data_IF_932183635596
#
_entry.id   IF_932183635596
#
_cell.length_a   1.000
_cell.length_b   1.000
_cell.length_c   1.000
_cell.angle_alpha   90.00
_cell.angle_beta   90.00
_cell.angle_gamma   90.00
#
_symmetry.space_group_name_H-M   'P 1'
#
loop_
_entity.id
_entity.type
_entity.pdbx_description
1 polymer ?
#
# COMPACT_ATOMS: atom_id res chain seq x y z
N UNK A 1 -0.88 4.09 15.96
CA UNK A 1 -1.89 3.82 14.93
C UNK A 1 -2.78 2.68 15.92
N UNK A 2 -4.10 2.75 14.87
CA UNK A 2 -4.72 1.15 15.44
C UNK A 2 -4.79 0.61 14.19
N UNK A 3 -5.25 -0.94 14.50
CA UNK A 3 -5.39 -1.46 13.02
C UNK A 3 -6.81 -2.68 13.77
N UNK A 4 -7.68 -2.36 12.98
CA UNK A 4 -9.02 -2.99 13.62
C UNK A 4 -9.41 -4.05 12.36
N UNK A 5 -9.71 -5.46 12.36
CA UNK A 5 -10.34 -6.47 11.11
C UNK A 5 -11.00 -7.24 11.65
N UNK A 6 -11.60 -7.35 10.50
CA UNK A 6 -12.81 -8.50 10.60
C UNK A 6 -12.72 -9.65 9.88
N UNK A 7 -11.50 -9.99 10.19
CA UNK A 7 -10.73 -11.67 9.71
C UNK A 7 -9.87 -11.86 10.91
N UNK A 8 -10.41 -11.79 12.24
CA UNK A 8 -9.26 -12.26 13.43
C UNK A 8 -9.24 -13.52 12.89
N UNK A 9 -7.69 -14.06 12.93
CA UNK A 9 -7.00 -15.53 13.45
C UNK A 9 -6.76 -15.70 14.67
N UNK A 10 -7.19 -16.75 14.94
CA UNK A 10 -6.38 -17.07 16.02
C UNK A 10 -5.83 -16.45 17.21
N UNK A 11 -6.84 -16.55 18.08
CA UNK A 11 -6.71 -15.04 19.23
C UNK A 11 -6.08 -13.69 19.32
N UNK A 12 -6.42 -13.28 17.38
CA UNK A 12 -5.95 -11.94 17.78
C UNK A 12 -7.30 -10.75 17.78
N UNK A 13 -6.88 -9.77 18.78
CA UNK A 13 -7.95 -9.11 18.66
C UNK A 13 -8.47 -8.38 17.85
N UNK A 14 -9.63 -8.22 17.59
CA UNK A 14 -10.63 -7.19 16.66
C UNK A 14 -9.52 -5.91 16.79
N UNK A 15 -8.78 -5.39 17.67
CA UNK A 15 -8.37 -4.17 17.84
C UNK A 15 -6.99 -4.12 17.86
N UNK A 16 -6.04 -4.33 17.65
CA UNK A 16 -4.76 -3.94 18.15
C UNK A 16 -3.80 -2.80 17.51
N UNK A 17 -3.16 -2.12 18.60
CA UNK A 17 -2.15 -1.16 18.35
C UNK A 17 -1.03 -1.53 17.15
N UNK A 18 -0.76 -0.36 16.24
CA UNK A 18 0.58 -0.71 14.78
C UNK A 18 1.58 0.16 15.69
N UNK A 19 2.52 -0.59 15.74
CA UNK A 19 3.57 0.38 16.45
C UNK A 19 4.39 1.18 15.40
N UNK A 20 5.25 2.18 15.93
CA UNK A 20 6.02 3.16 14.32
C UNK A 20 7.06 2.27 13.49
N UNK A 21 6.95 2.02 12.68
CA UNK A 21 7.54 1.24 11.44
C UNK A 21 6.92 1.67 10.46
N UNK A 22 7.30 0.53 9.25
CA UNK A 22 6.76 -0.18 7.99
C UNK A 22 5.77 -0.99 8.25
N UNK A 23 4.58 -0.81 7.89
CA UNK A 23 4.02 -2.20 7.70
C UNK A 23 2.94 -2.58 6.14
N UNK A 24 2.49 -3.29 5.45
CA UNK A 24 2.36 -3.83 4.35
C UNK A 24 0.55 -4.17 4.56
N UNK A 25 -0.38 -4.14 4.11
CA UNK A 25 -1.71 -4.86 4.21
C UNK A 25 -1.91 -4.85 2.58
N UNK A 26 -2.62 -6.04 2.51
CA UNK A 26 -3.12 -6.88 1.23
C UNK A 26 -4.47 -7.35 2.13
N UNK A 27 -4.97 -8.49 0.88
CA UNK A 27 -5.89 -9.23 1.22
C UNK A 27 -5.88 -9.90 2.42
N UNK A 28 -4.90 -10.30 3.02
CA UNK A 28 -4.90 -10.58 4.06
C UNK A 28 -4.26 -10.09 5.32
N UNK A 29 -4.47 -10.51 6.76
CA UNK A 29 -3.52 -9.84 7.84
C UNK A 29 -2.66 -9.00 7.82
N UNK A 30 -2.23 -7.68 8.44
CA UNK A 30 -1.39 -7.28 8.45
C UNK A 30 -0.27 -7.86 8.75
N UNK A 31 0.47 -6.89 7.67
CA UNK A 31 1.87 -7.82 7.89
C UNK A 31 2.22 -8.92 7.46
N UNK A 32 1.30 -9.98 6.96
CA UNK A 32 1.16 -11.44 5.83
C UNK A 32 2.49 -11.33 4.92
N UNK A 33 3.22 -11.87 5.35
CA UNK A 33 4.78 -12.20 4.53
C UNK A 33 4.51 -12.66 2.87
N UNK A 34 3.58 -12.39 2.34
CA UNK A 34 3.00 -12.45 0.68
C UNK A 34 4.33 -12.13 0.26
N UNK A 35 4.73 -12.66 -1.08
CA UNK A 35 5.62 -12.35 -1.88
C UNK A 35 5.74 -10.81 -2.35
N UNK A 36 4.84 -10.31 -2.88
CA UNK A 36 4.61 -8.52 -3.09
C UNK A 36 4.88 -7.73 -1.87
N UNK A 37 4.51 -8.62 -0.92
CA UNK A 37 4.00 -7.54 0.68
C UNK A 37 5.44 -7.33 0.89
N UNK A 38 5.73 -8.27 0.96
CA UNK A 38 7.46 -8.41 1.00
C UNK A 38 8.66 -7.49 -0.06
N UNK A 39 8.40 -7.52 -1.03
CA UNK A 39 9.13 -6.79 -2.06
C UNK A 39 8.64 -5.42 -1.63
N UNK A 40 7.23 -5.38 -1.81
CA UNK A 40 6.72 -3.51 -1.27
C UNK A 40 7.35 -3.02 -0.36
N UNK A 41 7.24 -3.74 0.40
CA UNK A 41 8.50 -3.45 1.90
C UNK A 41 9.35 -3.25 1.78
N UNK A 42 10.32 -3.60 1.21
CA UNK A 42 11.76 -3.61 0.74
C UNK A 42 11.95 -2.30 0.04
N UNK A 43 11.05 -2.53 -1.15
CA UNK A 43 10.79 -1.30 -1.93
C UNK A 43 11.08 0.05 -1.49
N UNK A 44 9.65 0.25 -0.53
CA UNK A 44 9.94 1.17 0.12
C UNK A 44 11.11 1.66 1.34
N UNK A 45 11.35 0.41 1.85
CA UNK A 45 12.86 1.19 3.12
C UNK A 45 13.72 1.57 2.23
N UNK A 46 14.00 0.88 1.11
CA UNK A 46 15.02 1.62 0.75
C UNK A 46 14.96 2.86 -0.39
N UNK A 47 13.55 2.92 -1.00
CA UNK A 47 12.86 4.75 -1.01
C UNK A 47 13.03 5.56 0.31
N UNK A 48 12.88 5.35 1.36
CA UNK A 48 13.19 6.33 2.57
C UNK A 48 14.48 6.38 2.67
N UNK A 49 15.44 5.28 2.71
CA UNK A 49 16.74 5.23 2.90
C UNK A 49 17.39 6.59 1.61
N UNK A 50 17.34 6.47 0.35
CA UNK A 50 16.86 6.96 -0.57
C UNK A 50 16.90 9.00 -0.31
N UNK A 51 15.48 9.01 0.21
CA UNK A 51 14.98 10.31 0.42
C UNK A 51 15.56 10.91 2.19
N UNK A 52 15.84 10.11 2.79
CA UNK A 52 16.14 10.67 4.28
C UNK A 52 15.15 10.25 5.07
N UNK A 53 15.07 11.79 5.75
CA UNK A 53 14.37 12.64 6.59
C UNK A 53 13.66 14.54 5.79
N UNK A 54 13.96 13.74 4.49
CA UNK A 54 13.51 15.22 3.95
C UNK A 54 11.53 14.72 3.12
N UNK A 55 10.98 15.47 2.47
CA UNK A 55 9.65 15.47 2.05
C UNK A 55 9.19 13.88 1.72
N UNK A 56 8.75 13.25 1.05
CA UNK A 56 8.79 12.32 0.57
C UNK A 56 7.81 12.79 -0.84
N UNK A 57 7.96 12.84 -1.96
CA UNK A 57 7.42 13.11 -3.32
C UNK A 57 6.46 12.34 -3.10
N UNK A 58 5.12 12.67 -3.05
CA UNK A 58 3.85 11.60 -3.14
C UNK A 58 3.59 10.84 -4.81
N UNK A 59 4.37 11.76 -5.40
CA UNK A 59 3.88 10.60 -7.07
C UNK A 59 5.22 10.19 -7.17
N UNK A 60 6.41 10.08 -6.90
CA UNK A 60 7.10 9.49 -7.22
C UNK A 60 7.37 8.05 -6.01
N UNK A 61 6.77 7.93 -5.03
CA UNK A 61 6.65 7.24 -4.02
C UNK A 61 5.52 6.31 -4.96
N UNK A 62 4.51 6.71 -5.49
CA UNK A 62 2.98 6.08 -6.10
C UNK A 62 3.65 5.09 -7.42
N UNK A 63 4.56 5.98 -8.15
CA UNK A 63 4.97 5.51 -9.04
C UNK A 63 6.16 4.10 -9.19
N UNK A 64 6.73 4.32 -8.30
CA UNK A 64 7.95 3.41 -8.07
C UNK A 64 7.84 2.16 -7.43
N UNK A 65 6.73 2.50 -6.64
CA UNK A 65 6.52 1.69 -5.51
C UNK A 65 5.13 0.86 -6.13
N UNK A 66 4.08 1.31 -6.63
CA UNK A 66 2.62 0.68 -6.67
C UNK A 66 2.89 0.39 -8.29
N UNK A 67 3.95 0.58 -9.52
CA UNK A 67 3.59 -0.15 -10.37
C UNK A 67 4.34 -0.99 -10.99
N UNK A 68 5.11 -1.91 -10.03
CA UNK A 68 5.83 -3.31 -10.14
C UNK A 68 4.93 -4.28 -10.75
N UNK A 69 5.31 -5.04 -11.78
CA UNK A 69 4.62 -5.84 -12.40
C UNK A 69 5.23 -7.80 -12.25
N UNK A 70 6.12 -7.50 -11.66
CA UNK A 70 6.83 -8.81 -11.18
C UNK A 70 6.28 -9.47 -10.57
N UNK A 71 6.16 -10.90 -11.10
CA UNK A 71 5.09 -11.85 -10.63
C UNK A 71 5.90 -12.99 -9.48
N UNK A 72 5.37 -12.80 -8.28
CA UNK A 72 6.09 -14.15 -7.65
C UNK A 72 6.44 -15.60 -8.34
N UNK A 73 7.46 -16.27 -7.61
CA UNK A 73 7.70 -17.67 -8.08
C UNK A 73 6.24 -18.75 -7.95
N UNK A 74 5.92 -19.30 -8.53
CA UNK A 74 4.89 -19.79 -8.08
C UNK A 74 5.16 -21.12 -6.91
N UNK A 75 6.17 -21.62 -6.58
CA UNK A 75 6.45 -21.99 -5.27
C UNK A 75 6.48 -20.95 -4.06
N UNK A 76 6.25 -19.68 -3.88
CA UNK A 76 6.42 -19.01 -2.64
C UNK A 76 4.64 -18.80 -2.66
N UNK A 77 3.77 -18.93 -3.67
CA UNK A 77 2.54 -18.77 -3.19
C UNK A 77 1.81 -19.60 -2.40
N UNK A 78 0.56 -18.60 -1.50
CA UNK A 78 0.48 -19.25 -0.65
C UNK A 78 -0.50 -20.58 -0.09
N UNK A 79 -1.08 -20.88 -1.44
CA UNK A 79 -2.13 -22.02 -1.81
C UNK A 79 -3.39 -22.36 -1.29
N UNK A 80 -3.88 -20.93 -1.49
CA UNK A 80 -5.23 -20.98 -0.71
C UNK A 80 -6.27 -20.81 -2.22
N UNK A 81 -5.78 -20.63 -3.14
CA UNK A 81 -6.59 -21.05 -4.91
C UNK A 81 -5.51 -21.60 -5.62
N UNK A 82 -6.31 -22.21 -7.06
CA UNK A 82 -5.32 -22.29 -7.84
C UNK A 82 -3.67 -21.65 -8.10
N UNK A 83 -3.03 -22.53 -8.40
CA UNK A 83 -1.39 -21.50 -8.85
C UNK A 83 -1.49 -20.86 -9.87
N UNK A 84 -2.91 -20.53 -10.87
CA UNK A 84 -2.71 -19.59 -11.59
C UNK A 84 -3.28 -18.71 -11.72
N UNK A 85 -4.04 -18.59 -10.80
CA UNK A 85 -5.06 -17.69 -9.94
C UNK A 85 -4.15 -17.10 -8.94
N UNK A 86 -3.50 -17.43 -8.33
CA UNK A 86 -2.79 -16.58 -6.65
C UNK A 86 -1.48 -16.24 -8.05
N UNK A 87 -0.87 -16.81 -8.94
CA UNK A 87 0.42 -16.42 -9.53
C UNK A 87 -0.03 -15.05 -10.55
N UNK A 88 -1.12 -14.91 -11.26
CA UNK A 88 -2.17 -13.81 -11.93
C UNK A 88 -2.41 -12.80 -11.00
N UNK A 89 -2.16 -13.01 -9.70
CA UNK A 89 -2.72 -11.72 -8.52
C UNK A 89 -1.13 -11.36 -7.87
N UNK A 90 0.02 -12.35 -7.87
CA UNK A 90 0.92 -12.07 -7.09
C UNK A 90 1.96 -11.11 -7.76
N UNK A 91 1.68 -10.18 -8.19
CA UNK A 91 2.58 -8.26 -8.66
C UNK A 91 1.91 -7.08 -7.70
N UNK A 92 2.82 -6.39 -7.43
CA UNK A 92 1.90 -5.45 -6.71
C UNK A 92 1.00 -4.72 -7.91
N UNK A 93 1.19 -3.97 -9.28
CA UNK A 93 0.95 -3.97 -9.95
C UNK A 93 -0.34 -5.01 -10.95
N UNK A 94 -1.31 -5.17 -10.84
CA UNK A 94 -2.24 -6.19 -11.57
C UNK A 94 -1.90 -6.23 -12.79
N UNK A 95 -2.13 -6.75 -13.70
CA UNK A 95 -2.94 -6.48 -15.17
C UNK A 95 -3.90 -7.76 -15.13
N UNK A 96 -4.62 -7.06 -16.42
CA UNK A 96 -5.68 -7.86 -17.05
C UNK A 96 -7.23 -7.91 -16.20
N UNK A 97 -8.00 -8.77 -16.08
CA UNK A 97 -9.69 -8.47 -15.55
C UNK A 97 -9.47 -8.34 -14.14
N UNK A 98 -8.82 -8.38 -13.10
CA UNK A 98 -8.45 -7.99 -12.09
C UNK A 98 -7.45 -7.23 -11.99
N UNK A 99 -7.13 -5.99 -12.77
CA UNK A 99 -6.22 -5.09 -12.76
C UNK A 99 -6.18 -3.61 -11.94
N UNK A 100 -4.71 -3.60 -11.71
CA UNK A 100 -5.15 -2.07 -11.16
C UNK A 100 -5.40 -0.74 -11.49
N UNK A 101 -6.43 -0.26 -11.21
CA UNK A 101 -7.27 1.16 -11.55
C UNK A 101 -7.03 2.13 -11.02
N UNK A 102 -6.64 2.24 -10.27
CA UNK A 102 -6.10 3.33 -9.19
C UNK A 102 -4.92 3.05 -8.41
N UNK A 103 -4.06 4.04 -8.01
CA UNK A 103 -2.75 3.74 -7.53
C UNK A 103 -3.11 5.44 -6.56
N UNK A 104 -2.84 5.40 -5.41
CA UNK A 104 -3.46 6.58 -4.14
C UNK A 104 -2.07 6.66 -3.24
N UNK A 105 -1.24 7.94 -3.12
CA UNK A 105 -0.65 8.22 -2.05
C UNK A 105 -0.71 9.18 -1.44
N UNK A 106 -1.09 8.99 0.51
CA UNK A 106 -1.49 10.05 1.05
C UNK A 106 -0.01 9.97 2.36
N UNK A 107 0.42 11.08 2.58
CA UNK A 107 1.10 11.82 3.55
C UNK A 107 0.55 12.73 4.27
N UNK A 108 0.64 12.77 6.28
CA UNK A 108 0.28 13.71 7.31
C UNK A 108 0.87 13.77 7.61
N UNK A 109 1.24 14.80 8.25
CA UNK A 109 2.24 15.45 8.91
C UNK A 109 1.69 16.04 10.05
N UNK A 110 2.20 15.66 11.56
CA UNK A 110 1.88 16.11 13.05
C UNK A 110 1.36 17.59 12.71
N UNK A 111 1.83 18.45 11.54
CA UNK A 111 1.07 19.99 11.63
C UNK A 111 -0.15 19.91 11.09
N UNK A 112 -0.56 18.74 10.84
CA UNK A 112 -2.30 18.42 9.82
C UNK A 112 -2.03 19.08 8.35
N UNK A 113 -0.74 18.72 8.14
CA UNK A 113 -0.67 19.43 6.35
C UNK A 113 -0.81 17.74 6.54
N UNK A 114 -1.74 17.73 4.87
CA UNK A 114 -1.92 16.58 4.10
C UNK A 114 -1.60 16.41 2.38
N UNK A 115 -0.70 15.60 1.79
CA UNK A 115 -0.76 15.90 0.49
C UNK A 115 -1.36 14.39 -0.08
N UNK A 116 -1.69 14.45 -0.74
CA UNK A 116 -2.61 13.99 -1.71
C UNK A 116 -2.23 13.47 -3.22
N UNK A 117 -1.56 12.23 -3.63
CA UNK A 117 -1.83 11.94 -5.09
C UNK A 117 -2.47 10.74 -4.98
N UNK A 118 -2.87 10.88 -6.76
CA UNK A 118 -3.72 10.05 -7.28
C UNK A 118 -3.46 9.48 -8.45
N UNK A 119 -3.32 8.57 -9.39
CA UNK A 119 -3.85 8.38 -10.29
C UNK A 119 -4.48 7.56 -11.34
N UNK A 120 -5.36 7.28 -11.77
CA UNK A 120 -6.81 6.32 -12.20
C UNK A 120 -7.33 6.37 -13.56
N UNK A 121 -7.27 4.95 -13.96
CA UNK A 121 -7.90 4.98 -15.46
C UNK A 121 -8.99 5.18 -15.69
N UNK A 122 -9.24 6.36 -16.59
CA UNK A 122 -10.26 6.97 -16.89
C UNK A 122 -10.02 6.45 -18.25
N UNK A 123 -11.60 6.07 -19.04
CA UNK A 123 -11.76 5.53 -20.72
C UNK A 123 -10.24 5.23 -21.51
N UNK A 124 -9.41 4.59 -20.65
CA UNK A 124 -8.42 3.68 -21.45
C UNK A 124 -6.93 4.63 -21.20
N UNK A 125 -7.50 5.93 -20.32
CA UNK A 125 -6.06 7.05 -20.27
C UNK A 125 -5.81 7.29 -19.01
N UNK A 126 -4.56 7.34 -18.33
CA UNK A 126 -4.69 7.42 -16.88
C UNK A 126 -4.43 9.02 -16.76
N UNK A 127 -5.18 9.33 -15.71
CA UNK A 127 -5.77 10.79 -15.46
C UNK A 127 -4.92 10.97 -14.14
N UNK A 128 -4.04 11.99 -13.71
CA UNK A 128 -3.10 12.32 -12.55
C UNK A 128 -4.14 13.55 -11.96
N UNK A 129 -3.93 13.76 -10.17
CA UNK A 129 -4.77 14.26 -9.45
C UNK A 129 -3.54 15.00 -8.30
N UNK A 130 -3.53 15.57 -7.59
CA UNK A 130 -2.43 15.67 -6.92
C UNK A 130 -3.51 17.40 -5.54
N UNK A 131 -3.72 16.70 -4.63
CA UNK A 131 -4.02 17.91 -3.91
C UNK A 131 -3.80 17.90 -2.26
N UNK A 132 -3.44 19.30 -1.94
CA UNK A 132 -3.06 19.56 -0.47
C UNK A 132 -4.12 19.80 0.50
N UNK A 133 -3.82 19.28 1.71
CA UNK A 133 -5.18 19.84 2.92
C UNK A 133 -4.64 20.09 4.19
N UNK A 134 -5.60 20.81 4.94
CA UNK A 134 -4.94 21.13 6.37
C UNK A 134 -5.86 20.37 7.26
N UNK A 135 -5.62 19.50 7.86
CA UNK A 135 -6.80 18.82 8.48
C UNK A 135 -7.28 19.67 10.08
N UNK A 136 -8.21 20.56 9.74
CA UNK A 136 -9.13 20.95 11.06
C UNK A 136 -8.93 20.53 12.16
N UNK A 137 -7.77 20.97 13.21
CA UNK A 137 -7.87 20.56 14.30
C UNK A 137 -8.97 20.49 15.31
N UNK A 138 -9.92 20.48 15.06
CA UNK A 138 -11.12 20.20 16.13
C UNK A 138 -10.54 20.21 17.75
N UNK A 139 -10.25 21.40 18.16
CA UNK A 139 -9.96 21.34 19.61
C UNK A 139 -10.37 20.20 20.75
N UNK A 140 -9.98 19.33 21.21
CA UNK A 140 -10.10 19.12 21.85
C UNK A 140 -10.00 19.64 23.72
N UNK A 141 -11.11 20.32 23.90
CA UNK A 141 -10.74 21.05 25.41
C UNK A 141 -10.98 20.31 26.24
#
# INVERSE_FOLDING_TARGET
>A
MIYVTNRPKDEKALVSEVPPGIHVLSTASLDTPWPKAVRLRTNFEKFLEKHGSGELPAEEMADKLMTDTTKADKTTLPGIYSVEFEHSLSSIFVEGRYGTRSISAVSAKTSGEVAFYEKYLEEESWIEHMASYVMEQTGTG
#
